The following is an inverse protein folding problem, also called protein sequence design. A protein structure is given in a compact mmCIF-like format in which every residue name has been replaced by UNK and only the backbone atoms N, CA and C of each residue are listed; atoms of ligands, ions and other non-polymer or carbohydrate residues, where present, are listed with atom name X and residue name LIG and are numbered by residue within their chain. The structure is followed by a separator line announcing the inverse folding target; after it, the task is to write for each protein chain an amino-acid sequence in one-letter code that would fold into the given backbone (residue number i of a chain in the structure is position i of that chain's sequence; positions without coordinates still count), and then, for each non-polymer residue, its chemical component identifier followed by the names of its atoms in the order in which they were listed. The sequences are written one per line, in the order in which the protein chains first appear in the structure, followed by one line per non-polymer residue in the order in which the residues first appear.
data_IF_659058381111
#
_entry.id   IF_659058381111
#
_cell.length_a   1.000
_cell.length_b   1.000
_cell.length_c   1.000
_cell.angle_alpha   90.00
_cell.angle_beta   90.00
_cell.angle_gamma   90.00
#
_symmetry.space_group_name_H-M   'P 1'
#
loop_
_entity.id
_entity.type
_entity.pdbx_description
1 polymer ?
#
# COMPACT_ATOMS: atom_id res chain seq x y z
N UNK A 1 4.80 23.67 10.91
CA UNK A 1 4.20 22.53 12.18
C UNK A 1 3.68 21.59 10.98
N UNK A 2 3.86 20.06 11.09
CA UNK A 2 2.80 19.57 9.89
C UNK A 2 1.99 19.15 10.83
N UNK A 3 0.83 18.27 10.02
CA UNK A 3 -0.10 17.64 10.39
C UNK A 3 -0.29 16.41 10.26
N UNK A 4 -0.45 15.97 11.24
CA UNK A 4 -0.65 13.75 11.40
C UNK A 4 -2.67 13.37 10.91
N UNK A 5 -2.65 12.82 10.59
CA UNK A 5 -3.97 12.72 10.50
C UNK A 5 -4.09 10.90 11.29
N UNK A 6 -5.16 11.20 12.05
CA UNK A 6 -4.76 10.23 13.41
C UNK A 6 -6.35 9.09 13.17
N UNK A 7 -7.20 9.90 12.75
CA UNK A 7 -8.39 9.04 12.48
C UNK A 7 -9.54 9.58 11.52
N UNK A 8 -10.20 8.66 10.77
CA UNK A 8 -10.93 9.10 9.32
C UNK A 8 -12.38 9.20 10.16
N UNK A 9 -13.41 10.03 9.86
CA UNK A 9 -14.55 9.39 10.17
C UNK A 9 -15.80 9.97 8.98
N UNK A 10 -15.50 9.99 7.96
CA UNK A 10 -15.61 10.56 6.57
C UNK A 10 -16.66 9.13 5.98
N UNK A 11 -16.93 9.78 4.70
CA UNK A 11 -17.67 8.02 4.17
C UNK A 11 -16.84 7.46 3.27
N UNK A 12 -16.82 6.61 1.84
CA UNK A 12 -16.20 5.92 0.92
C UNK A 12 -16.62 7.20 -0.28
N UNK A 13 -16.42 6.28 -0.97
CA UNK A 13 -16.55 7.49 -2.41
C UNK A 13 -14.55 7.85 -2.33
N UNK A 14 -14.84 9.12 -3.08
CA UNK A 14 -13.65 9.61 -3.63
C UNK A 14 -12.23 10.20 -2.07
N UNK A 15 -12.13 9.29 -1.57
CA UNK A 15 -10.78 9.70 0.13
C UNK A 15 -9.79 10.30 -0.71
N UNK A 16 -9.99 11.63 -0.44
CA UNK A 16 -8.93 12.63 -1.07
C UNK A 16 -7.79 13.33 0.14
N UNK A 17 -6.58 12.62 0.83
CA UNK A 17 -6.03 13.21 1.52
C UNK A 17 -5.53 14.62 1.23
N UNK A 18 -5.96 15.51 1.86
CA UNK A 18 -5.10 17.14 1.43
C UNK A 18 -3.58 17.25 1.52
N UNK A 19 -3.37 18.30 0.83
CA UNK A 19 -1.84 18.74 0.80
C UNK A 19 -1.46 19.39 1.95
N UNK A 20 -2.87 20.00 2.53
CA UNK A 20 -3.23 20.79 3.63
C UNK A 20 -3.71 20.92 4.70
N UNK A 21 -4.09 20.98 5.54
CA UNK A 21 -5.10 21.09 6.36
C UNK A 21 -4.99 22.46 7.34
N UNK A 22 -5.94 23.53 7.23
CA UNK A 22 -5.62 25.13 7.88
C UNK A 22 -4.24 25.56 7.92
N UNK A 23 -3.92 25.59 6.57
CA UNK A 23 -2.88 25.78 5.90
C UNK A 23 -1.29 24.95 6.24
N UNK A 24 -1.76 24.00 7.19
CA UNK A 24 -0.15 23.05 7.53
C UNK A 24 0.17 22.47 6.71
N UNK A 25 1.02 21.69 6.23
CA UNK A 25 1.05 20.18 5.30
C UNK A 25 0.78 19.49 6.10
N UNK A 26 -0.24 18.44 5.33
CA UNK A 26 -0.15 17.05 5.88
C UNK A 26 0.62 16.29 5.25
N UNK A 27 1.59 15.68 6.46
CA UNK A 27 2.68 14.75 6.18
C UNK A 27 2.85 13.56 6.34
N UNK A 28 1.91 13.10 7.36
CA UNK A 28 1.78 11.58 7.81
C UNK A 28 -0.11 11.26 8.00
N UNK A 29 0.36 9.94 7.71
CA UNK A 29 -1.18 9.45 7.96
C UNK A 29 -0.84 8.56 9.14
N UNK A 30 -1.46 8.59 10.40
CA UNK A 30 -1.11 7.55 11.69
C UNK A 30 -1.51 6.18 11.90
N UNK A 31 -0.92 5.61 12.39
CA UNK A 31 -1.37 3.88 12.67
C UNK A 31 -2.85 4.08 13.09
N UNK A 32 -3.62 3.26 11.78
CA UNK A 32 -5.13 2.91 12.17
C UNK A 32 -5.70 3.68 11.65
N UNK A 33 -5.53 4.82 11.76
CA UNK A 33 -6.04 6.17 11.66
C UNK A 33 -7.65 5.46 10.27
N UNK A 34 -7.65 5.14 9.12
CA UNK A 34 -8.32 4.46 8.45
C UNK A 34 -8.75 3.33 8.12
N UNK A 35 -8.60 2.07 9.51
CA UNK A 35 -8.76 1.28 9.59
C UNK A 35 -10.24 0.53 9.96
N UNK A 36 -10.34 -0.18 8.77
CA UNK A 36 -11.87 -0.57 8.50
C UNK A 36 -13.00 1.12 7.98
N UNK A 37 -12.06 2.24 7.39
CA UNK A 37 -12.97 3.58 7.36
C UNK A 37 -14.09 3.44 6.26
N UNK A 38 -12.87 2.76 5.15
CA UNK A 38 -13.40 2.98 3.90
C UNK A 38 -14.34 1.39 3.07
N UNK A 39 -15.21 1.27 3.39
CA UNK A 39 -16.14 -0.05 3.19
C UNK A 39 -16.82 0.27 1.30
N UNK A 40 -17.46 1.14 1.43
CA UNK A 40 -18.08 1.33 0.59
C UNK A 40 -17.55 0.98 -0.86
N UNK A 41 -17.91 0.32 -1.98
CA UNK A 41 -17.27 -0.36 -2.95
C UNK A 41 -17.41 0.57 -3.80
N UNK A 42 -16.11 0.68 -4.32
CA UNK A 42 -15.06 1.48 -5.72
C UNK A 42 -14.94 2.72 -5.02
N UNK A 43 -14.60 2.55 -4.12
CA UNK A 43 -13.67 3.84 -3.36
C UNK A 43 -12.67 4.05 -3.81
N UNK A 44 -11.72 5.35 -3.70
CA UNK A 44 -10.87 5.86 -4.77
C UNK A 44 -10.37 6.52 -3.29
N UNK A 45 -8.53 6.11 -3.32
CA UNK A 45 -7.59 7.10 -2.29
C UNK A 45 -7.02 7.79 -3.33
N UNK A 46 -6.55 8.97 -3.10
CA UNK A 46 -5.05 9.93 -3.16
C UNK A 46 -4.66 10.63 -2.54
N UNK A 47 -3.62 10.33 -2.36
CA UNK A 47 -2.62 10.85 -1.73
C UNK A 47 -2.05 11.69 -1.76
N UNK A 48 -1.71 13.11 -1.03
CA UNK A 48 -1.32 14.21 -1.19
C UNK A 48 0.46 14.34 -1.71
N UNK A 49 1.09 14.83 -2.28
CA UNK A 49 2.92 14.59 -2.46
C UNK A 49 3.49 15.03 -1.38
N UNK A 50 3.01 15.99 -0.15
CA UNK A 50 3.32 15.57 0.96
C UNK A 50 3.27 14.77 2.09
N UNK A 51 2.91 13.92 1.51
CA UNK A 51 2.77 12.73 2.39
C UNK A 51 4.49 12.21 2.52
N UNK A 52 4.80 11.84 3.93
CA UNK A 52 6.12 11.34 4.00
C UNK A 52 5.72 9.77 4.59
N UNK A 53 4.93 9.89 5.14
CA UNK A 53 4.34 8.35 6.06
C UNK A 53 3.51 7.85 6.24
N UNK A 54 3.47 6.41 6.31
CA UNK A 54 1.92 5.78 6.21
C UNK A 54 1.84 4.95 7.18
N UNK A 55 1.54 5.33 8.65
CA UNK A 55 1.77 4.94 10.04
C UNK A 55 1.23 2.92 9.91
N UNK A 56 1.22 1.99 10.88
CA UNK A 56 0.82 0.86 10.87
C UNK A 56 -0.26 0.51 10.95
N UNK A 57 -1.20 -0.45 10.13
CA UNK A 57 -2.34 -0.44 9.81
C UNK A 57 -2.95 1.19 8.98
N UNK A 58 -2.47 2.19 8.89
CA UNK A 58 -3.36 2.99 8.63
C UNK A 58 -4.30 2.49 7.85
N UNK A 59 -4.14 1.90 6.57
CA UNK A 59 -5.48 1.51 5.66
C UNK A 59 -6.48 0.06 5.87
N UNK A 60 -5.66 -0.69 7.15
CA UNK A 60 -5.91 -2.12 7.35
C UNK A 60 -7.17 -2.38 7.02
N UNK A 61 -8.08 -3.27 6.39
CA UNK A 61 -9.25 -3.46 6.57
C UNK A 61 -10.15 -2.70 5.58
N UNK A 62 -9.88 -1.60 4.88
CA UNK A 62 -10.41 -0.94 3.75
C UNK A 62 -10.71 -1.75 2.72
N UNK A 63 -11.99 -2.77 2.74
CA UNK A 63 -12.40 -3.37 1.71
C UNK A 63 -13.32 -2.56 0.67
N UNK A 64 -13.46 -1.38 0.31
CA UNK A 64 -14.31 -0.82 -0.15
C UNK A 64 -12.90 -0.35 -1.24
N UNK A 65 -11.52 0.06 -0.65
CA UNK A 65 -10.87 0.74 -1.43
C UNK A 65 -10.18 0.19 -2.91
N UNK A 66 -10.70 0.65 -3.67
CA UNK A 66 -10.44 -0.16 -5.34
C UNK A 66 -9.60 0.55 -6.06
N UNK A 67 -8.98 0.14 -7.27
CA UNK A 67 -8.42 0.98 -8.05
C UNK A 67 -6.94 0.82 -8.21
N UNK A 68 -6.23 1.94 -8.95
CA UNK A 68 -4.60 2.07 -8.52
C UNK A 68 -4.58 2.76 -7.74
N UNK A 69 -3.39 2.32 -6.21
CA UNK A 69 -3.10 3.64 -5.59
C UNK A 69 -1.51 4.10 -6.00
N UNK A 70 -1.84 5.02 -6.00
CA UNK A 70 -0.19 5.79 -6.00
C UNK A 70 0.68 6.54 -4.97
N UNK A 71 2.14 5.80 -4.56
CA UNK A 71 2.74 6.36 -3.83
C UNK A 71 3.31 7.52 -4.24
N UNK A 72 3.72 8.61 -3.87
CA UNK A 72 4.10 10.05 -4.57
C UNK A 72 5.45 9.84 -4.24
N UNK A 73 5.95 11.00 -4.86
CA UNK A 73 7.50 11.07 -4.55
C UNK A 73 8.36 10.93 -3.38
N UNK A 74 7.84 12.15 -2.12
CA UNK A 74 7.90 12.18 -1.01
C UNK A 74 7.32 10.51 0.07
N UNK A 75 7.26 9.78 -0.16
CA UNK A 75 6.86 9.07 0.99
C UNK A 75 7.83 8.19 0.88
N UNK A 76 8.14 8.57 2.17
CA UNK A 76 9.56 7.80 2.64
C UNK A 76 8.90 6.49 3.42
N UNK A 77 7.82 6.31 3.95
CA UNK A 77 7.81 4.94 5.02
C UNK A 77 6.41 4.84 5.15
N UNK A 78 6.58 3.50 4.54
CA UNK A 78 5.25 2.49 4.46
C UNK A 78 5.09 1.63 5.93
N UNK A 79 4.73 1.57 6.61
CA UNK A 79 4.88 0.72 7.90
C UNK A 79 3.93 -0.56 7.57
N UNK A 80 3.93 -1.39 8.83
CA UNK A 80 3.18 -2.43 8.84
C UNK A 80 1.89 -2.76 8.31
N UNK A 81 1.39 -3.45 7.58
CA UNK A 81 0.25 -3.72 7.47
C UNK A 81 -0.95 -2.62 6.63
N UNK A 82 -0.51 -1.50 6.18
CA UNK A 82 -1.18 -0.51 5.78
C UNK A 82 -2.61 -0.79 5.12
N UNK A 83 -2.07 -1.75 4.46
CA UNK A 83 -3.34 -2.18 3.13
C UNK A 83 -3.79 -4.03 3.35
N UNK A 84 -2.84 -3.76 4.69
CA UNK A 84 -3.80 -5.46 5.02
C UNK A 84 -5.29 -5.79 5.24
N UNK A 85 -5.72 -7.19 4.77
CA UNK A 85 -7.24 -7.09 4.58
C UNK A 85 -7.78 -6.24 3.39
N UNK A 86 -7.16 -5.59 2.93
CA UNK A 86 -7.86 -4.95 1.42
C UNK A 86 -8.00 -5.84 0.60
N UNK A 87 -9.30 -5.50 -0.37
CA UNK A 87 -9.73 -6.97 -1.21
C UNK A 87 -10.21 -5.90 -2.51
N UNK A 88 -9.84 -4.71 -2.83
CA UNK A 88 -10.69 -4.22 -4.44
C UNK A 88 -9.13 -3.98 -5.18
N UNK A 89 -7.93 -3.16 -4.24
CA UNK A 89 -7.10 -2.41 -4.81
C UNK A 89 -6.53 -3.40 -6.20
N UNK A 90 -6.23 -3.32 -7.52
CA UNK A 90 -6.18 -3.16 -8.29
C UNK A 90 -4.52 -3.27 -8.81
N UNK A 91 -3.30 -2.11 -8.81
CA UNK A 91 -2.50 -2.00 -8.53
C UNK A 91 -2.02 -1.07 -7.13
N UNK A 92 -0.61 -1.08 -7.28
CA UNK A 92 -0.09 0.28 -6.81
C UNK A 92 1.02 0.62 -8.10
N UNK A 93 1.01 2.01 -7.98
CA UNK A 93 1.85 2.63 -9.04
C UNK A 93 3.23 3.64 -8.18
N UNK A 94 4.30 3.64 -8.58
CA UNK A 94 5.00 4.45 -7.60
C UNK A 94 5.30 5.74 -8.33
N UNK A 95 5.20 6.97 -8.14
CA UNK A 95 5.86 7.84 -8.52
C UNK A 95 7.68 7.31 -9.02
N UNK A 96 7.99 7.60 -10.09
CA UNK A 96 9.76 7.02 -10.55
C UNK A 96 10.66 8.31 -9.63
N UNK A 97 10.13 9.22 -9.18
CA UNK A 97 11.36 10.45 -8.68
C UNK A 97 11.15 9.74 -7.38
N UNK A 98 10.45 8.91 -6.82
CA UNK A 98 10.32 7.99 -5.57
C UNK A 98 11.40 7.52 -4.93
N UNK A 99 12.57 7.95 -4.03
CA UNK A 99 13.75 6.86 -4.08
C UNK A 99 13.76 5.94 -3.15
N UNK A 100 12.42 5.29 -2.15
CA UNK A 100 12.54 4.30 -1.63
C UNK A 100 11.36 3.25 -1.67
N UNK A 101 11.00 3.25 -2.97
CA UNK A 101 10.27 2.12 -3.30
C UNK A 101 9.95 2.57 -4.90
N UNK A 102 9.54 1.10 -5.59
CA UNK A 102 9.15 0.74 -6.59
C UNK A 102 8.25 0.13 -6.73
N UNK A 103 7.40 0.25 -7.93
CA UNK A 103 6.15 -0.79 -8.40
C UNK A 103 6.93 -1.80 -10.12
N UNK A 104 6.25 -3.08 -9.56
CA UNK A 104 6.70 -3.54 -11.08
C UNK A 104 5.48 -4.76 -10.86
N UNK A 105 4.72 -4.41 -12.25
CA UNK A 105 3.23 -5.26 -12.58
C UNK A 105 2.52 -5.08 -11.44
N UNK A 106 2.10 -3.79 -11.04
CA UNK A 106 1.19 -3.04 -10.03
C UNK A 106 1.60 -3.84 -8.85
N UNK A 107 2.62 -4.93 -8.33
CA UNK A 107 3.15 -5.30 -7.08
C UNK A 107 3.89 -3.82 -6.15
N UNK A 108 3.72 -3.67 -4.89
CA UNK A 108 4.80 -3.00 -4.53
C UNK A 108 6.13 -3.13 -4.20
N UNK A 109 7.13 -2.56 -4.13
CA UNK A 109 8.44 -2.79 -3.45
C UNK A 109 9.63 -1.81 -3.31
N UNK A 110 10.48 -2.18 -2.17
CA UNK A 110 11.36 -0.89 -1.62
C UNK A 110 11.85 -1.05 -3.34
N UNK A 111 12.53 0.21 -3.61
CA UNK A 111 13.87 0.86 -4.58
C UNK A 111 14.30 -0.33 -5.01
N UNK A 112 14.80 -0.87 -4.49
CA UNK A 112 15.85 -1.92 -4.61
C UNK A 112 15.32 -3.84 -5.34
N UNK A 113 14.06 -3.39 -5.23
CA UNK A 113 13.24 -4.52 -5.67
C UNK A 113 13.86 -6.01 -4.46
N UNK A 114 14.33 -5.75 -3.19
CA UNK A 114 14.78 -6.29 -2.77
C UNK A 114 13.48 -7.22 -1.90
N UNK A 115 12.90 -6.53 -1.13
CA UNK A 115 11.38 -6.30 -0.38
C UNK A 115 10.27 -6.26 -0.78
N UNK A 116 9.14 -7.63 -1.04
CA UNK A 116 8.03 -7.13 -1.61
C UNK A 116 6.66 -6.91 -0.03
N UNK A 117 6.43 -5.55 -0.68
CA UNK A 117 5.74 -4.80 0.36
C UNK A 117 4.31 -5.28 0.21
N UNK A 118 3.45 -5.59 -0.80
CA UNK A 118 2.65 -5.53 -1.02
C UNK A 118 2.00 -5.83 -2.80
N UNK A 119 1.37 -7.38 -2.65
CA UNK A 119 0.48 -7.82 -4.31
C UNK A 119 -0.71 -6.85 -4.22
N UNK A 120 -0.99 -6.19 -4.69
CA UNK A 120 -2.76 -5.85 -5.01
C UNK A 120 -3.55 -6.99 -4.98
N UNK A 121 -4.63 -7.03 -4.20
CA UNK A 121 -5.39 -7.88 -4.39
C UNK A 121 -6.10 -8.55 -5.09
N UNK A 122 -6.68 -7.70 -6.41
CA UNK A 122 -6.95 -8.21 -7.30
C UNK A 122 -6.30 -8.58 -8.76
N UNK A 123 -4.76 -8.84 -8.43
CA UNK A 123 -3.80 -9.45 -9.04
C UNK A 123 -4.51 -11.10 -9.47
N UNK A 124 -4.35 -11.31 -10.53
CA UNK A 124 -4.80 -12.25 -11.43
C UNK A 124 -3.57 -13.43 -12.08
N UNK A 125 -3.81 -14.27 -11.89
CA UNK A 125 -2.69 -15.36 -12.62
C UNK A 125 -1.53 -16.28 -11.89
N UNK A 126 -0.72 -16.49 -13.02
CA UNK A 126 0.56 -16.87 -12.31
C UNK A 126 1.55 -15.74 -11.73
N UNK A 127 1.98 -15.49 -10.92
CA UNK A 127 2.81 -14.35 -10.46
C UNK A 127 4.36 -14.83 -9.92
N UNK A 128 5.57 -14.38 -10.96
CA UNK A 128 6.79 -15.23 -10.78
C UNK A 128 7.11 -13.63 -9.85
N UNK A 129 7.74 -13.98 -8.33
CA UNK A 129 8.68 -13.09 -7.61
C UNK A 129 9.61 -12.95 -8.29
N UNK A 130 10.17 -11.78 -8.60
CA UNK A 130 11.81 -11.37 -8.71
C UNK A 130 12.40 -12.22 -8.39
N UNK A 131 13.56 -12.60 -9.13
CA UNK A 131 14.82 -12.98 -8.12
C UNK A 131 15.46 -12.33 -7.48
N UNK A 132 15.59 -10.93 -6.72
CA UNK A 132 16.15 -10.29 -6.16
C UNK A 132 15.10 -9.76 -4.96
N UNK A 133 14.33 -10.59 -5.06
CA UNK A 133 13.52 -10.49 -3.32
C UNK A 133 14.44 -11.48 -2.43
N UNK A 134 14.49 -11.03 -1.29
CA UNK A 134 15.30 -11.50 -0.24
C UNK A 134 14.30 -11.31 1.00
N UNK A 135 12.87 -10.85 1.23
CA UNK A 135 12.09 -10.48 2.28
C UNK A 135 10.70 -10.34 1.48
N UNK A 136 9.80 -11.44 2.05
CA UNK A 136 8.55 -10.65 1.89
C UNK A 136 7.64 -10.03 3.11
N UNK A 137 6.57 -8.69 2.80
CA UNK A 137 6.32 -8.47 4.42
C UNK A 137 5.05 -8.97 4.71
N UNK A 138 4.82 -9.63 5.91
CA UNK A 138 3.72 -10.12 6.91
C UNK A 138 2.52 -9.35 5.90
N UNK A 139 1.23 -9.97 5.34
CA UNK A 139 0.58 -10.07 4.21
C UNK A 139 0.33 -9.49 3.14
N UNK A 140 1.92 -9.48 2.33
CA UNK A 140 1.82 -9.08 0.98
C UNK A 140 0.98 -10.05 0.17
N UNK A 141 0.62 -10.90 0.45
CA UNK A 141 -0.13 -11.42 -0.77
C UNK A 141 -1.76 -11.59 0.39
N UNK A 142 -2.21 -10.76 0.92
CA UNK A 142 -3.45 -11.07 1.77
C UNK A 142 -3.97 -10.64 1.04
N UNK A 143 -5.41 -11.40 0.78
CA UNK A 143 -6.72 -11.23 -0.22
C UNK A 143 -6.35 -11.19 -1.51
N UNK A 144 -5.41 -11.99 -2.01
CA UNK A 144 -4.95 -12.03 -3.35
C UNK A 144 -5.79 -13.46 -4.06
N UNK A 145 -6.80 -13.89 -3.75
CA UNK A 145 -7.46 -14.64 -3.82
C UNK A 145 -7.56 -14.85 -5.87
N UNK A 146 -7.25 -13.88 -6.71
CA UNK A 146 -6.57 -14.43 -8.02
C UNK A 146 -5.75 -15.07 -8.31
N UNK A 147 -4.72 -15.10 -7.70
CA UNK A 147 -3.41 -15.70 -8.10
C UNK A 147 -3.71 -17.28 -7.76
N UNK A 148 -3.45 -18.04 -9.42
CA UNK A 148 -3.67 -18.89 -9.61
C UNK A 148 -2.04 -19.46 -9.92
N UNK A 149 -1.47 -20.63 -9.28
CA UNK A 149 -0.59 -21.61 -9.80
C UNK A 149 0.42 -21.65 -8.37
N UNK A 150 1.89 -21.75 -9.07
CA UNK A 150 2.71 -21.85 -7.73
C UNK A 150 3.41 -20.04 -7.80
N UNK A 151 3.49 -19.93 -6.57
CA UNK A 151 4.41 -18.69 -6.19
C UNK A 151 5.46 -18.83 -6.32
N UNK A 152 6.25 -18.97 -7.18
CA UNK A 152 7.89 -19.32 -7.11
C UNK A 152 8.88 -18.07 -6.29
N UNK A 153 9.32 -18.72 -5.11
CA UNK A 153 9.98 -18.23 -4.50
C UNK A 153 11.09 -18.08 -4.85
N UNK A 154 12.38 -16.71 -4.63
CA UNK A 154 13.52 -16.62 -5.20
C UNK A 154 14.21 -18.06 -4.81
N UNK A 155 15.28 -18.69 -6.25
CA UNK A 155 15.99 -19.68 -5.39
C UNK A 155 17.28 -19.48 -4.64
N UNK A 156 17.11 -19.01 -3.26
CA UNK A 156 18.05 -18.60 -2.62
C UNK A 156 17.18 -18.36 -1.32
N UNK A 157 17.56 -19.19 0.00
CA UNK A 157 17.43 -18.83 1.45
C UNK A 157 15.91 -19.49 2.23
N UNK A 158 16.33 -20.00 3.42
CA UNK A 158 15.66 -21.31 3.75
C UNK A 158 14.66 -19.65 4.81
N UNK A 159 13.10 -19.60 4.84
CA UNK A 159 12.17 -18.96 5.70
C UNK A 159 12.37 -19.77 6.96
N UNK A 160 12.91 -19.10 8.08
CA UNK A 160 12.80 -19.61 9.39
C UNK A 160 11.21 -18.75 10.01
N UNK A 161 11.02 -19.68 10.37
CA UNK A 161 9.14 -19.24 11.07
C UNK A 161 9.24 -18.37 12.25
#
# INVERSE_FOLDING_TARGET
MSIRITGYTGTGGAVVIPATINGSPVTEIGGSAFWGKITDPGSTLTLSQNILRLGQGAFMNCTGLSGTIVIPAGLATIDDWVFGGDSDISAFSVNPANPNFSSIDGVLFDKTTTRLIRCPPQKTDAYSIPSSITSIDPFAFSACSGLTGQLRLPSVGTYEH
#
